data_IF_076408300763
#
_entry.id   IF_076408300763
#
_cell.length_a   1.000
_cell.length_b   1.000
_cell.length_c   1.000
_cell.angle_alpha   90.00
_cell.angle_beta   90.00
_cell.angle_gamma   90.00
#
_symmetry.space_group_name_H-M   'P 1'
#
loop_
_entity.id
_entity.type
_entity.pdbx_description
1 polymer ?
#
# COMPACT_ATOMS: atom_id res chain seq x y z
N UNK A 1 -10.35 9.58 -22.86
CA UNK A 1 -10.70 8.08 -22.52
C UNK A 1 -9.91 6.98 -21.47
N UNK A 2 -8.46 7.76 -21.29
CA UNK A 2 -7.45 7.44 -20.58
C UNK A 2 -7.64 7.25 -19.08
N UNK A 3 -8.33 8.38 -18.55
CA UNK A 3 -8.48 8.42 -17.57
C UNK A 3 -10.07 7.08 -16.70
N UNK A 4 -10.66 7.20 -17.44
CA UNK A 4 -11.63 5.90 -17.23
C UNK A 4 -11.25 4.17 -17.07
N UNK A 5 -10.53 4.33 -17.71
CA UNK A 5 -9.78 3.05 -17.62
C UNK A 5 -9.04 2.83 -16.42
N UNK A 6 -8.42 3.80 -15.68
CA UNK A 6 -7.42 3.61 -14.59
C UNK A 6 -8.43 3.39 -13.38
N UNK A 7 -9.44 3.64 -13.32
CA UNK A 7 -10.31 3.81 -11.98
C UNK A 7 -11.60 2.83 -12.01
N UNK A 8 -11.88 2.32 -13.36
CA UNK A 8 -12.91 1.25 -13.16
C UNK A 8 -12.15 -0.48 -13.47
N UNK A 9 -10.76 -0.51 -14.10
CA UNK A 9 -10.46 -1.53 -14.32
C UNK A 9 -9.31 -2.32 -13.00
N UNK A 10 -9.10 -1.08 -12.33
CA UNK A 10 -7.40 -1.74 -11.47
C UNK A 10 -8.15 -1.94 -10.05
N UNK A 11 -9.34 -1.60 -9.77
CA UNK A 11 -9.66 -2.05 -8.62
C UNK A 11 -10.46 -2.71 -8.32
N UNK A 12 -10.96 -3.62 -9.39
CA UNK A 12 -11.89 -5.12 -9.32
C UNK A 12 -11.14 -6.24 -9.17
N UNK A 13 -11.10 -6.76 -7.55
CA UNK A 13 -10.37 -7.82 -7.27
C UNK A 13 -10.46 -9.28 -8.43
N UNK A 14 -10.07 -8.89 -9.79
CA UNK A 14 -10.49 -10.27 -10.87
C UNK A 14 -9.63 -11.43 -10.21
N UNK A 15 -10.32 -12.47 -9.79
CA UNK A 15 -9.66 -13.85 -9.12
C UNK A 15 -9.43 -14.43 -10.57
N UNK A 16 -8.59 -13.93 -11.54
CA UNK A 16 -8.47 -14.65 -13.02
C UNK A 16 -6.76 -15.01 -13.10
N UNK A 17 -6.48 -15.88 -12.49
CA UNK A 17 -4.98 -16.33 -12.74
C UNK A 17 -4.62 -16.05 -14.11
N UNK A 18 -5.68 -15.92 -15.01
CA UNK A 18 -5.32 -15.78 -16.78
C UNK A 18 -5.20 -14.17 -16.46
N UNK A 19 -5.39 -13.29 -15.43
CA UNK A 19 -5.16 -11.93 -15.80
C UNK A 19 -3.43 -11.63 -15.37
N UNK A 20 -3.34 -12.45 -14.09
CA UNK A 20 -1.93 -12.52 -13.76
C UNK A 20 -1.13 -13.20 -14.39
N UNK A 21 -1.52 -14.37 -15.41
CA UNK A 21 -0.33 -14.52 -16.16
C UNK A 21 -0.12 -13.30 -17.70
N UNK A 22 -1.50 -12.57 -17.94
CA UNK A 22 -1.04 -12.09 -18.94
C UNK A 22 -0.20 -10.58 -17.98
N UNK A 23 -0.49 -10.13 -16.98
CA UNK A 23 0.24 -9.07 -16.23
C UNK A 23 1.92 -9.59 -16.20
N UNK A 24 1.98 -11.14 -15.86
CA UNK A 24 3.31 -11.52 -15.99
C UNK A 24 4.23 -11.51 -17.72
N UNK A 25 3.18 -11.09 -18.41
CA UNK A 25 3.54 -10.66 -19.80
C UNK A 25 3.78 -9.55 -20.44
N UNK A 26 3.07 -8.34 -19.45
CA UNK A 26 3.24 -7.23 -19.97
C UNK A 26 4.50 -6.61 -19.21
N UNK A 27 5.86 -5.92 -20.24
CA UNK A 27 6.56 -5.59 -19.54
C UNK A 27 7.08 -4.14 -18.87
N UNK A 28 5.30 -3.18 -19.04
CA UNK A 28 5.42 -1.79 -18.51
C UNK A 28 5.27 -2.17 -17.08
N UNK A 29 4.97 -3.32 -16.58
CA UNK A 29 4.83 -4.39 -15.11
C UNK A 29 5.63 -4.67 -14.51
N UNK A 30 6.36 -4.73 -13.57
CA UNK A 30 7.25 -5.83 -12.26
C UNK A 30 6.68 -7.10 -12.45
N UNK A 31 7.48 -7.91 -13.30
CA UNK A 31 7.16 -9.35 -13.61
C UNK A 31 7.20 -9.82 -12.87
N UNK A 32 6.76 -9.95 -11.26
CA UNK A 32 7.11 -10.30 -10.02
C UNK A 32 5.99 -10.65 -9.46
N UNK A 33 5.69 -12.46 -9.77
CA UNK A 33 3.82 -12.97 -8.84
C UNK A 33 3.83 -12.40 -7.83
N UNK A 34 4.66 -12.26 -6.80
CA UNK A 34 4.07 -12.27 -5.54
C UNK A 34 3.44 -10.67 -5.57
N UNK A 35 4.24 -9.77 -6.60
CA UNK A 35 4.10 -8.49 -6.14
C UNK A 35 3.17 -8.10 -6.68
N UNK A 36 1.96 -8.67 -7.91
CA UNK A 36 1.02 -8.81 -8.49
C UNK A 36 0.00 -9.08 -7.89
N UNK A 37 -0.05 -10.42 -6.99
CA UNK A 37 -0.42 -11.47 -6.17
C UNK A 37 -1.12 -9.87 -5.09
N UNK A 38 0.03 -9.68 -4.34
CA UNK A 38 0.02 -8.52 -3.42
C UNK A 38 -0.53 -7.32 -3.89
N UNK A 39 -0.55 -6.84 -4.95
CA UNK A 39 -1.37 -5.53 -5.46
C UNK A 39 -2.65 -6.10 -5.63
N UNK A 40 -3.56 -7.30 -5.72
CA UNK A 40 -4.91 -7.56 -5.62
C UNK A 40 -5.17 -8.23 -4.32
N UNK A 41 -4.77 -8.41 -3.96
CA UNK A 41 -4.41 -8.84 -2.37
C UNK A 41 -4.70 -7.48 -1.41
N UNK A 42 -4.45 -6.45 -1.44
CA UNK A 42 -4.14 -5.10 -0.95
C UNK A 42 -5.68 -4.13 -1.50
N UNK A 43 -5.66 -4.58 -3.05
CA UNK A 43 -7.36 -4.07 -3.42
C UNK A 43 -8.11 -4.25 -3.02
N UNK A 44 -8.68 -6.01 -2.86
CA UNK A 44 -9.39 -6.63 -1.57
C UNK A 44 -9.47 -5.65 -0.22
N UNK A 45 -8.43 -5.87 0.27
CA UNK A 45 -8.36 -5.52 1.97
C UNK A 45 -8.22 -3.76 1.93
N UNK A 46 -8.43 -3.27 1.53
CA UNK A 46 -8.65 -1.71 0.97
C UNK A 46 -10.00 -1.83 0.90
N UNK A 47 -11.00 -2.18 0.36
CA UNK A 47 -12.01 -2.07 0.32
C UNK A 47 -12.46 -2.26 1.70
N UNK A 48 -12.38 -3.70 2.13
CA UNK A 48 -12.57 -3.85 3.60
C UNK A 48 -12.14 -2.52 4.68
N UNK A 49 -11.27 -2.44 4.76
CA UNK A 49 -10.24 -0.99 5.44
C UNK A 49 -11.41 0.05 5.08
N UNK A 50 -11.64 0.62 4.58
CA UNK A 50 -12.64 1.76 3.66
C UNK A 50 -13.83 1.65 4.45
N UNK A 51 -14.65 0.08 4.63
CA UNK A 51 -16.04 -0.28 4.97
C UNK A 51 -15.76 0.06 6.71
N UNK A 52 -14.40 -0.10 7.41
CA UNK A 52 -14.40 0.02 9.02
C UNK A 52 -13.96 1.29 9.50
N UNK A 53 -13.07 2.06 8.40
CA UNK A 53 -12.56 3.30 9.27
C UNK A 53 -13.22 4.71 7.85
N UNK A 54 -14.04 4.11 7.00
CA UNK A 54 -14.34 5.21 5.98
C UNK A 54 -13.46 5.77 4.93
N UNK A 55 -12.17 5.21 5.35
CA UNK A 55 -11.19 5.84 4.02
C UNK A 55 -9.72 5.17 4.65
N UNK A 56 -8.77 5.00 3.78
CA UNK A 56 -7.26 4.69 3.79
C UNK A 56 -6.90 5.74 4.66
N UNK A 57 -6.90 6.94 3.70
CA UNK A 57 -6.34 8.81 4.17
C UNK A 57 -6.61 8.73 5.88
N UNK A 58 -8.13 8.54 6.21
CA UNK A 58 -8.71 8.81 7.84
C UNK A 58 -7.65 7.53 8.56
N UNK A 59 -7.64 6.11 7.78
CA UNK A 59 -6.81 5.47 9.06
C UNK A 59 -5.35 5.39 9.00
N UNK A 60 -4.80 6.20 8.26
CA UNK A 60 -3.36 6.42 8.17
C UNK A 60 -2.98 7.69 8.85
N UNK A 61 -3.87 8.88 8.39
CA UNK A 61 -3.69 10.30 9.69
C UNK A 61 -4.31 10.27 10.88
N UNK A 62 -5.02 8.97 11.24
CA UNK A 62 -5.37 8.98 12.82
C UNK A 62 -4.21 8.34 13.51
N UNK A 63 -3.08 7.51 12.97
CA UNK A 63 -1.63 7.48 13.60
C UNK A 63 -0.82 8.66 14.28
N UNK A 64 -0.88 9.89 13.19
CA UNK A 64 -0.73 11.04 13.66
C UNK A 64 -1.34 12.17 14.05
N UNK A 65 -2.74 12.03 14.69
CA UNK A 65 -3.36 13.13 15.10
C UNK A 65 -3.86 13.59 14.24
N UNK A 66 -4.20 13.40 12.72
CA UNK A 66 -4.05 14.21 11.60
C UNK A 66 -3.19 15.47 11.43
N UNK A 67 -2.12 15.22 12.00
CA UNK A 67 -0.54 16.42 11.91
C UNK A 67 0.39 15.87 11.28
N UNK A 68 1.40 16.34 10.13
CA UNK A 68 2.41 15.88 9.45
C UNK A 68 3.52 16.02 10.59
N UNK A 69 3.98 14.76 10.99
CA UNK A 69 5.14 14.83 11.76
C UNK A 69 6.55 15.83 10.97
N UNK A 70 6.93 16.98 11.37
CA UNK A 70 7.98 17.71 10.77
C UNK A 70 8.91 17.25 11.88
N UNK A 71 10.00 16.19 11.12
CA UNK A 71 11.57 16.45 11.71
C UNK A 71 12.53 17.27 11.36
N UNK A 72 13.38 17.29 12.25
CA UNK A 72 14.87 18.50 12.39
C UNK A 72 16.15 17.71 11.88
N UNK A 73 16.18 16.51 11.05
CA UNK A 73 17.23 16.56 10.44
C UNK A 73 18.19 17.14 9.72
N UNK A 74 19.22 17.44 9.78
CA UNK A 74 20.23 18.23 9.57
C UNK A 74 21.17 17.33 7.88
N UNK A 75 21.35 16.47 8.13
CA UNK A 75 22.16 15.19 7.19
C UNK A 75 21.19 13.81 6.93
N UNK A 76 20.85 13.46 5.65
CA UNK A 76 20.27 12.54 5.59
C UNK A 76 20.87 10.86 5.79
N UNK A 77 21.87 10.89 6.88
CA UNK A 77 22.15 9.36 7.63
C UNK A 77 22.11 9.99 8.78
N UNK A 78 20.92 10.78 9.30
CA UNK A 78 19.93 11.14 10.48
C UNK A 78 18.53 9.99 10.19
N UNK A 79 18.39 10.09 8.85
CA UNK A 79 16.97 10.02 8.48
C UNK A 79 16.40 8.38 8.71
N UNK A 80 15.87 7.66 9.69
CA UNK A 80 15.92 6.61 9.87
C UNK A 80 15.43 6.18 8.49
N UNK A 81 15.74 4.64 8.71
CA UNK A 81 15.29 4.05 7.47
C UNK A 81 13.85 2.93 7.82
N UNK A 82 13.44 3.41 9.41
CA UNK A 82 12.23 3.20 9.52
C UNK A 82 12.20 3.44 11.22
N UNK A 83 10.53 3.87 11.58
CA UNK A 83 10.54 4.59 13.21
C UNK A 83 9.31 3.14 13.83
N UNK A 84 9.11 3.61 15.30
CA UNK A 84 7.99 2.91 15.58
C UNK A 84 6.73 2.96 15.25
N UNK A 85 6.93 4.36 14.44
CA UNK A 85 5.28 4.79 13.99
C UNK A 85 5.27 3.96 13.05
N UNK A 86 6.27 3.43 12.09
CA UNK A 86 6.29 2.49 10.79
C UNK A 86 6.05 1.29 11.43
N UNK A 87 6.71 0.91 12.23
CA UNK A 87 6.83 -0.10 12.66
C UNK A 87 5.28 -0.91 13.46
N UNK A 88 4.68 0.07 14.01
CA UNK A 88 3.12 -0.23 14.31
C UNK A 88 2.01 -0.24 13.37
N UNK A 89 2.38 0.42 12.28
CA UNK A 89 1.47 0.52 11.09
C UNK A 89 1.84 -0.80 10.17
N UNK A 90 3.03 -0.91 10.01
CA UNK A 90 3.54 -2.60 9.22
C UNK A 90 2.94 -3.32 9.66
N UNK A 91 2.58 -3.45 11.63
CA UNK A 91 2.21 -4.61 12.02
C UNK A 91 0.64 -4.28 11.82
N UNK A 92 0.08 -3.31 11.83
CA UNK A 92 -1.31 -3.26 12.12
C UNK A 92 -2.35 -3.70 10.90
N UNK A 93 -0.99 -3.24 9.25
CA UNK A 93 -1.63 -3.56 7.92
C UNK A 93 -1.24 -4.64 7.24
N UNK A 94 -0.43 -5.35 8.22
CA UNK A 94 -0.02 -7.03 8.32
C UNK A 94 -1.15 -8.26 8.88
N UNK A 95 -1.64 -7.33 9.91
CA UNK A 95 -2.88 -7.93 10.78
C UNK A 95 -4.12 -8.00 9.58
N UNK A 96 -4.19 -6.91 9.46
CA UNK A 96 -5.21 -6.47 8.29
C UNK A 96 -4.99 -7.30 6.54
N UNK A 97 -3.98 -8.37 6.54
CA UNK A 97 -3.81 -9.14 5.54
C UNK A 97 -3.01 -8.40 4.26
N UNK A 98 -2.78 -6.84 4.24
CA UNK A 98 -2.20 -6.34 3.38
C UNK A 98 -0.46 -6.81 3.34
N UNK A 99 -0.05 -6.79 2.31
CA UNK A 99 1.31 -7.50 1.62
C UNK A 99 2.50 -6.35 1.42
N UNK A 100 3.48 -6.85 1.11
CA UNK A 100 4.33 -5.77 0.72
C UNK A 100 4.74 -4.55 1.53
N UNK A 101 3.97 -4.47 3.10
CA UNK A 101 3.85 -3.67 3.93
C UNK A 101 4.83 -3.44 5.09
N UNK A 102 5.90 -3.57 4.40
CA UNK A 102 7.25 -4.21 5.72
C UNK A 102 7.29 -2.62 6.08
N UNK A 103 7.79 -2.62 7.09
CA UNK A 103 7.97 -1.08 8.27
C UNK A 103 8.89 -0.23 7.45
N UNK A 104 10.23 -0.75 6.50
CA UNK A 104 10.66 0.14 5.56
C UNK A 104 9.77 0.91 4.43
N UNK A 105 9.17 0.04 4.15
CA UNK A 105 7.97 0.42 2.90
C UNK A 105 6.67 1.41 3.87
N UNK A 106 6.43 0.95 4.82
CA UNK A 106 5.43 2.30 5.27
C UNK A 106 6.58 3.52 5.69
N UNK A 107 7.41 3.80 6.24
CA UNK A 107 8.13 4.48 6.39
C UNK A 107 8.69 5.17 5.74
N UNK A 108 9.10 4.95 4.33
CA UNK A 108 9.43 5.55 2.67
C UNK A 108 7.76 6.37 2.42
N UNK A 109 6.49 5.38 2.59
CA UNK A 109 5.49 6.11 2.16
C UNK A 109 4.22 7.08 3.00
N UNK A 110 5.07 7.36 4.44
CA UNK A 110 4.70 8.16 5.26
C UNK A 110 5.20 9.81 5.07
#
# INVERSE_FOLDING_TARGET
MEQKYHDEEWAVPVHDDKKVEELLKNEGVIRNKLKINAVITNAKEYFKLCEEFGSLDKYLWAYVNNKPIKNSWAKIEEVPARTELSDKISKDLKKRSFKFVGSIIIYAFM
#
